data_IF_270707439401
#
_entry.id   IF_270707439401
#
_cell.length_a   1.000
_cell.length_b   1.000
_cell.length_c   1.000
_cell.angle_alpha   90.00
_cell.angle_beta   90.00
_cell.angle_gamma   90.00
#
_symmetry.space_group_name_H-M   'P 1'
#
loop_
_entity.id
_entity.type
_entity.pdbx_description
1 polymer ?
#
# COMPACT_ATOMS: atom_id res chain seq x y z
N UNK A 1 -39.62 52.07 12.06
CA UNK A 1 -40.37 50.93 11.69
C UNK A 1 -39.52 49.78 10.98
N UNK A 2 -39.91 50.41 9.52
CA UNK A 2 -39.46 49.55 8.25
C UNK A 2 -37.56 48.94 8.34
N UNK A 3 -37.23 50.22 8.72
CA UNK A 3 -35.77 49.96 8.66
C UNK A 3 -35.02 49.17 9.68
N UNK A 4 -35.94 49.25 10.91
CA UNK A 4 -35.31 48.25 12.07
C UNK A 4 -35.88 46.52 11.80
N UNK A 5 -36.81 46.83 11.21
CA UNK A 5 -37.12 45.38 10.51
C UNK A 5 -36.23 44.87 9.50
N UNK A 6 -35.96 45.32 9.01
CA UNK A 6 -34.38 45.88 7.70
C UNK A 6 -33.36 45.16 8.49
N UNK A 7 -33.49 45.84 9.32
CA UNK A 7 -31.61 45.55 10.49
C UNK A 7 -31.74 44.13 11.26
N UNK A 8 -33.05 43.98 11.23
CA UNK A 8 -33.21 42.43 12.63
C UNK A 8 -33.13 41.54 11.64
N UNK A 9 -33.96 41.64 9.94
CA UNK A 9 -34.00 40.17 8.69
C UNK A 9 -32.49 40.15 8.60
N UNK A 10 -31.68 41.48 8.30
CA UNK A 10 -30.34 40.70 7.92
C UNK A 10 -29.44 40.27 8.40
N UNK A 11 -29.89 40.43 10.16
CA UNK A 11 -28.60 40.13 10.99
C UNK A 11 -29.13 38.47 11.20
N UNK A 12 -30.62 38.18 11.35
CA UNK A 12 -31.36 36.79 11.41
C UNK A 12 -30.60 35.55 10.05
N UNK A 13 -30.53 36.61 8.62
CA UNK A 13 -30.00 35.85 7.49
C UNK A 13 -28.32 35.54 8.14
N UNK A 14 -27.77 36.48 8.52
CA UNK A 14 -26.38 36.58 8.64
C UNK A 14 -25.98 35.39 9.53
N UNK A 15 -26.52 35.31 10.53
CA UNK A 15 -26.59 34.12 11.57
C UNK A 15 -26.61 32.62 11.22
N UNK A 16 -27.97 32.75 10.05
CA UNK A 16 -28.23 31.61 9.44
C UNK A 16 -27.30 31.00 8.41
N UNK A 17 -26.88 31.91 7.89
CA UNK A 17 -25.57 31.14 6.88
C UNK A 17 -23.98 30.57 7.77
N UNK A 18 -23.99 31.67 9.13
CA UNK A 18 -22.48 31.37 9.72
C UNK A 18 -22.83 29.97 10.66
N UNK A 19 -24.14 29.68 11.10
CA UNK A 19 -24.49 28.40 11.43
C UNK A 19 -24.47 27.29 10.19
N UNK A 20 -24.90 27.38 9.42
CA UNK A 20 -24.79 26.07 8.67
C UNK A 20 -23.38 25.92 7.91
N UNK A 21 -22.24 27.19 7.71
CA UNK A 21 -21.17 26.80 7.45
C UNK A 21 -20.06 26.05 9.01
N UNK A 22 -20.97 25.77 9.70
CA UNK A 22 -20.44 24.86 10.77
C UNK A 22 -20.61 23.14 10.56
N UNK A 23 -21.69 22.85 9.81
CA UNK A 23 -22.49 21.85 9.92
C UNK A 23 -21.69 20.56 8.65
N UNK A 24 -20.62 21.95 7.86
CA UNK A 24 -19.82 20.88 6.54
C UNK A 24 -18.63 20.49 7.30
N UNK A 25 -18.40 20.88 8.27
CA UNK A 25 -16.94 20.45 8.65
C UNK A 25 -17.31 19.08 9.50
N UNK A 26 -18.29 18.25 9.22
CA UNK A 26 -18.85 17.47 10.29
C UNK A 26 -17.76 15.94 9.42
N UNK A 27 -17.69 16.30 8.26
CA UNK A 27 -17.22 14.98 7.51
C UNK A 27 -16.49 15.06 5.71
N UNK A 28 -16.09 16.10 6.06
CA UNK A 28 -14.44 16.99 4.96
C UNK A 28 -13.34 16.12 5.76
N UNK A 29 -13.30 14.77 5.28
CA UNK A 29 -12.24 14.08 5.51
C UNK A 29 -10.91 14.56 4.69
N UNK A 30 -10.55 15.68 5.60
CA UNK A 30 -8.84 15.15 5.26
C UNK A 30 -8.38 14.19 6.65
N UNK A 31 -8.29 13.01 5.83
CA UNK A 31 -8.27 11.58 6.33
C UNK A 31 -8.43 11.52 7.66
N UNK A 32 -10.13 11.09 7.67
CA UNK A 32 -10.48 10.00 8.37
C UNK A 32 -9.88 8.60 7.70
N UNK A 33 -8.93 8.53 8.49
CA UNK A 33 -8.32 6.63 8.75
C UNK A 33 -8.98 6.39 9.90
N UNK A 34 -9.77 5.32 9.68
CA UNK A 34 -10.90 4.28 10.14
C UNK A 34 -10.06 3.78 11.31
N UNK A 35 -10.44 4.26 12.44
CA UNK A 35 -10.25 3.62 13.52
C UNK A 35 -10.47 2.38 13.17
N UNK A 36 -10.06 1.31 12.60
CA UNK A 36 -9.83 -0.02 12.17
C UNK A 36 -8.73 -0.32 12.74
N UNK A 37 -8.44 -0.87 14.10
CA UNK A 37 -7.42 -1.93 14.76
C UNK A 37 -6.19 -2.17 14.74
N UNK A 38 -5.82 -1.66 13.01
CA UNK A 38 -4.42 -1.41 12.41
C UNK A 38 -4.48 -0.36 11.98
N UNK A 39 -3.00 0.22 13.11
CA UNK A 39 -2.86 1.60 12.58
C UNK A 39 -1.80 1.04 11.03
N UNK A 40 -2.29 2.14 9.88
CA UNK A 40 -1.03 1.50 9.07
C UNK A 40 0.24 2.03 8.79
N UNK A 41 1.48 1.41 9.20
CA UNK A 41 2.55 1.57 9.77
C UNK A 41 3.46 2.66 8.61
N UNK A 42 3.35 3.52 8.83
CA UNK A 42 4.08 4.40 7.37
C UNK A 42 5.50 4.02 7.31
N UNK A 43 5.71 3.77 6.18
CA UNK A 43 6.99 3.28 5.76
C UNK A 43 8.05 4.16 5.52
N UNK A 44 8.18 5.25 5.42
CA UNK A 44 8.90 5.78 5.95
C UNK A 44 9.41 5.95 7.54
N UNK A 45 8.62 6.03 8.26
CA UNK A 45 9.02 6.04 9.63
C UNK A 45 9.49 4.87 10.10
N UNK A 46 9.64 4.25 9.26
CA UNK A 46 10.13 2.80 9.64
C UNK A 46 11.60 2.94 8.91
N UNK A 47 12.22 4.07 7.75
CA UNK A 47 13.23 3.65 7.20
C UNK A 47 13.25 2.94 6.47
N UNK A 48 12.64 1.80 5.60
CA UNK A 48 12.41 1.08 4.70
C UNK A 48 12.38 1.84 3.55
N UNK A 49 13.62 1.56 2.79
CA UNK A 49 13.82 1.77 1.48
C UNK A 49 12.54 1.50 0.59
N UNK A 50 12.66 1.46 -0.86
CA UNK A 50 11.91 1.17 -2.43
C UNK A 50 13.06 -0.36 -2.40
N UNK A 51 12.50 -1.46 -1.81
CA UNK A 51 13.01 -2.64 -2.18
C UNK A 51 13.15 -2.54 -4.00
N UNK A 52 14.59 -3.44 -3.91
CA UNK A 52 14.53 -3.51 -5.36
C UNK A 52 14.21 -5.10 -6.01
N UNK A 53 14.06 -5.42 -7.11
CA UNK A 53 13.54 -6.59 -7.63
C UNK A 53 14.62 -7.16 -9.02
N UNK A 54 15.10 -7.97 -8.84
CA UNK A 54 15.73 -8.23 -10.00
C UNK A 54 15.13 -9.32 -10.82
N UNK A 55 15.05 -9.38 -11.90
CA UNK A 55 14.42 -10.91 -12.42
C UNK A 55 15.33 -11.07 -13.33
N UNK A 56 16.00 -12.69 -12.70
CA UNK A 56 17.41 -13.37 -13.34
C UNK A 56 16.79 -14.13 -14.55
N UNK A 57 16.93 -14.28 -15.79
CA UNK A 57 17.35 -15.29 -16.72
C UNK A 57 18.75 -16.22 -16.86
N UNK A 58 18.70 -17.30 -16.21
CA UNK A 58 19.85 -18.27 -16.19
C UNK A 58 20.16 -19.47 -17.06
N UNK A 59 20.21 -20.09 -18.22
CA UNK A 59 20.71 -20.97 -18.64
C UNK A 59 22.05 -21.93 -17.91
N UNK A 60 21.39 -22.93 -17.06
CA UNK A 60 22.58 -23.70 -16.48
C UNK A 60 22.66 -24.67 -17.80
N UNK A 61 24.14 -25.17 -17.83
CA UNK A 61 24.50 -25.93 -18.07
C UNK A 61 25.64 -27.49 -17.67
N UNK A 62 24.45 -28.51 -17.06
CA UNK A 62 25.21 -29.75 -16.93
C UNK A 62 25.51 -30.72 -17.45
N UNK A 63 27.22 -30.86 -18.02
CA UNK A 63 27.74 -31.66 -19.08
C UNK A 63 28.52 -32.70 -18.11
N UNK A 64 28.22 -34.09 -18.33
CA UNK A 64 28.42 -35.33 -18.07
C UNK A 64 29.16 -36.14 -18.71
N UNK A 65 29.54 -35.62 -20.12
CA UNK A 65 30.61 -36.57 -20.67
C UNK A 65 31.06 -35.52 -21.25
N UNK A 66 32.57 -36.42 -22.31
CA UNK A 66 32.86 -35.25 -23.09
C UNK A 66 34.55 -35.10 -22.62
N UNK A 67 35.46 -34.44 -23.19
CA UNK A 67 36.29 -34.03 -22.91
C UNK A 67 36.59 -32.93 -21.90
N UNK A 68 35.33 -31.74 -21.69
CA UNK A 68 35.33 -30.55 -20.43
C UNK A 68 34.46 -31.14 -20.14
N UNK A 69 34.00 -32.17 -19.74
CA UNK A 69 32.48 -32.09 -18.51
C UNK A 69 32.99 -31.53 -17.35
N UNK A 70 31.40 -30.70 -16.81
CA UNK A 70 31.19 -29.76 -16.30
C UNK A 70 30.30 -30.48 -14.72
N UNK A 71 30.25 -32.19 -14.89
CA UNK A 71 30.01 -32.62 -14.03
C UNK A 71 30.41 -33.78 -13.72
N UNK A 72 30.56 -34.62 -12.23
CA UNK A 72 30.95 -35.95 -12.13
C UNK A 72 30.39 -36.99 -11.82
N UNK A 73 30.27 -38.00 -11.54
CA UNK A 73 29.07 -39.29 -11.21
C UNK A 73 29.84 -39.48 -9.95
N UNK A 74 29.50 -39.52 -8.83
CA UNK A 74 30.14 -39.77 -7.17
C UNK A 74 29.57 -41.15 -6.95
N UNK A 75 28.26 -41.68 -7.06
CA UNK A 75 28.12 -43.22 -6.86
C UNK A 75 26.86 -43.65 -7.79
N UNK A 76 27.34 -44.99 -8.04
CA UNK A 76 26.53 -45.53 -9.52
C UNK A 76 24.65 -45.93 -8.51
N UNK A 77 24.08 -46.06 -9.45
CA UNK A 77 23.03 -46.27 -8.97
C UNK A 77 23.08 -47.78 -8.61
N UNK A 78 21.92 -48.29 -7.78
CA UNK A 78 21.83 -49.40 -7.34
C UNK A 78 20.65 -50.18 -8.28
N UNK A 79 21.42 -51.33 -8.37
CA UNK A 79 20.55 -52.44 -10.04
C UNK A 79 18.97 -52.90 -9.28
N UNK A 80 18.76 -52.28 -8.48
CA UNK A 80 17.06 -52.54 -7.88
C UNK A 80 16.19 -52.68 -8.92
N UNK A 81 16.20 -52.85 -10.01
CA UNK A 81 15.10 -53.70 -10.86
C UNK A 81 15.47 -55.04 -10.60
N UNK A 82 15.05 -55.77 -9.79
CA UNK A 82 14.82 -57.19 -9.49
C UNK A 82 13.21 -57.50 -10.18
N UNK A 83 13.15 -57.40 -11.50
CA UNK A 83 12.26 -58.40 -12.26
C UNK A 83 12.72 -59.55 -12.22
#
# INVERSE_FOLDING_TARGET
MARILLLLASKFIFLSILSSSGVIRCTRGENYDDHGFIQSLDRESMGLKKEKLSHFRIYWHDIVSGHNATSIRVVQPSNASAT
#
